data_IF_188454075573
#
_entry.id   IF_188454075573
#
_cell.length_a   1.000
_cell.length_b   1.000
_cell.length_c   1.000
_cell.angle_alpha   90.00
_cell.angle_beta   90.00
_cell.angle_gamma   90.00
#
_symmetry.space_group_name_H-M   'P 1'
#
loop_
_entity.id
_entity.type
_entity.pdbx_description
1 polymer ?
#
# COMPACT_ATOMS: atom_id res chain seq x y z
N UNK A 1 15.58 -28.63 11.31
CA UNK A 1 14.30 -27.45 11.97
C UNK A 1 15.35 -26.36 12.49
N UNK A 2 15.00 -25.23 11.47
CA UNK A 2 15.56 -23.95 12.16
C UNK A 2 15.25 -22.83 13.30
N UNK A 3 15.46 -22.98 14.05
CA UNK A 3 14.85 -21.60 15.16
C UNK A 3 13.37 -21.99 16.10
N UNK A 4 13.76 -22.46 16.74
CA UNK A 4 13.12 -22.00 18.01
C UNK A 4 12.67 -20.25 18.14
N UNK A 5 11.58 -19.94 17.97
CA UNK A 5 11.83 -17.92 18.63
C UNK A 5 12.09 -18.10 19.93
N UNK A 6 13.57 -17.38 20.17
CA UNK A 6 14.09 -17.12 21.09
C UNK A 6 13.16 -15.14 22.16
N UNK A 7 12.27 -14.94 21.63
CA UNK A 7 11.64 -13.91 21.36
C UNK A 7 10.50 -14.03 22.20
N UNK A 8 9.68 -13.31 22.98
CA UNK A 8 8.55 -13.81 23.98
C UNK A 8 7.62 -13.27 22.49
N UNK A 9 6.47 -13.83 22.91
CA UNK A 9 5.41 -13.60 22.37
C UNK A 9 4.73 -12.33 22.26
N UNK A 10 4.88 -11.58 23.16
CA UNK A 10 4.51 -10.13 23.31
C UNK A 10 5.84 -9.12 21.58
N UNK A 11 6.56 -9.84 21.84
CA UNK A 11 7.50 -9.08 20.99
C UNK A 11 7.31 -9.16 19.50
N UNK A 12 6.90 -10.89 19.25
CA UNK A 12 6.49 -11.53 17.78
C UNK A 12 5.26 -10.20 17.97
N UNK A 13 4.30 -10.29 18.41
CA UNK A 13 2.79 -9.64 17.88
C UNK A 13 3.23 -8.19 18.36
N UNK A 14 3.97 -7.68 18.77
CA UNK A 14 4.91 -6.23 18.32
C UNK A 14 5.17 -5.97 17.31
N UNK A 15 5.93 -6.83 16.73
CA UNK A 15 6.88 -6.51 15.49
C UNK A 15 5.92 -6.89 14.59
N UNK A 16 4.71 -7.79 14.60
CA UNK A 16 3.84 -8.02 13.44
C UNK A 16 3.10 -6.94 13.28
N UNK A 17 2.44 -6.22 14.18
CA UNK A 17 1.58 -5.06 14.15
C UNK A 17 2.58 -3.96 13.63
N UNK A 18 3.75 -3.97 14.14
CA UNK A 18 4.67 -2.67 13.06
C UNK A 18 5.08 -3.06 12.25
N UNK A 19 4.94 -3.87 11.56
CA UNK A 19 5.34 -4.43 10.13
C UNK A 19 3.73 -4.37 9.75
N UNK A 20 2.90 -4.63 10.18
CA UNK A 20 1.60 -4.37 9.67
C UNK A 20 1.32 -3.48 8.74
N UNK A 21 1.00 -2.01 10.37
CA UNK A 21 0.68 -0.54 10.34
C UNK A 21 2.02 0.34 9.10
N UNK A 22 3.42 -0.13 9.40
CA UNK A 22 4.24 0.23 8.25
C UNK A 22 3.97 -0.13 7.37
N UNK A 23 3.43 -1.26 6.58
CA UNK A 23 3.13 -2.32 4.97
C UNK A 23 1.89 -1.06 4.59
N UNK A 24 0.63 -1.30 5.65
CA UNK A 24 -0.39 -0.37 5.06
C UNK A 24 -0.04 0.62 4.72
N UNK A 25 0.95 1.29 5.66
CA UNK A 25 1.11 2.89 4.91
C UNK A 25 1.74 3.18 4.15
N UNK A 26 3.12 2.44 3.62
CA UNK A 26 3.57 2.57 2.80
C UNK A 26 2.83 2.11 1.71
N UNK A 27 1.59 1.16 1.33
CA UNK A 27 1.42 0.52 0.45
C UNK A 27 0.14 1.91 -0.32
N UNK A 28 -0.49 2.55 0.53
CA UNK A 28 -1.40 3.75 0.31
C UNK A 28 -0.70 4.94 0.28
N UNK A 29 0.99 4.88 0.64
CA UNK A 29 1.65 6.32 -0.06
C UNK A 29 1.69 5.54 -1.82
N UNK A 30 1.90 4.53 -1.69
CA UNK A 30 2.38 4.07 -3.23
C UNK A 30 1.49 3.57 -3.93
N UNK A 31 0.00 3.33 -3.93
CA UNK A 31 -0.76 3.89 -4.67
C UNK A 31 -1.59 5.06 -4.84
N UNK A 32 -1.18 6.20 -4.40
CA UNK A 32 -1.13 7.44 -4.37
C UNK A 32 -0.21 8.02 -5.52
N UNK A 33 1.01 7.89 -4.94
CA UNK A 33 2.30 8.22 -5.82
C UNK A 33 2.06 8.09 -7.50
N UNK A 34 1.63 6.74 -7.75
CA UNK A 34 1.56 6.25 -9.32
C UNK A 34 0.54 7.17 -9.77
N UNK A 35 -0.62 7.92 -9.02
CA UNK A 35 -1.30 8.70 -9.57
C UNK A 35 -0.87 10.20 -9.53
N UNK A 36 0.11 10.66 -8.66
CA UNK A 36 0.00 11.86 -8.18
C UNK A 36 1.60 12.25 -9.38
N UNK A 37 2.13 11.61 -9.45
CA UNK A 37 3.58 11.90 -9.80
C UNK A 37 3.60 11.64 -11.46
N UNK A 38 4.23 12.71 -12.14
CA UNK A 38 5.07 12.82 -13.23
C UNK A 38 5.94 11.50 -13.51
N UNK A 39 5.88 11.29 -14.70
CA UNK A 39 7.19 10.16 -15.06
C UNK A 39 8.73 10.85 -14.87
N UNK A 40 9.25 11.71 -14.92
CA UNK A 40 9.93 12.13 -14.50
C UNK A 40 11.10 11.78 -12.66
N UNK A 41 9.96 12.08 -12.32
CA UNK A 41 10.24 11.52 -10.41
C UNK A 41 10.16 9.95 -10.23
N UNK A 42 9.43 9.19 -10.22
CA UNK A 42 8.85 7.95 -10.37
C UNK A 42 9.68 6.99 -11.23
N UNK A 43 10.01 7.33 -12.34
CA UNK A 43 10.50 6.84 -13.62
C UNK A 43 9.96 5.59 -14.18
N UNK A 44 8.47 6.04 -14.01
CA UNK A 44 7.59 4.92 -14.36
C UNK A 44 6.71 5.91 -15.31
N UNK A 45 5.94 5.33 -15.81
CA UNK A 45 4.42 5.64 -16.57
C UNK A 45 3.07 6.20 -14.99
N UNK A 46 2.83 7.19 -15.11
CA UNK A 46 1.46 7.59 -14.25
C UNK A 46 0.69 7.06 -14.52
N UNK A 47 -0.11 6.42 -13.67
CA UNK A 47 -1.70 5.60 -13.78
C UNK A 47 -1.02 4.41 -13.93
N UNK A 48 0.00 3.50 -14.11
CA UNK A 48 0.33 2.10 -14.45
C UNK A 48 -0.66 0.98 -13.82
N UNK A 49 -0.90 0.87 -12.79
CA UNK A 49 -1.92 0.36 -12.03
C UNK A 49 -3.45 0.00 -12.37
N UNK A 50 -3.91 1.49 -13.08
CA UNK A 50 -4.91 1.92 -13.53
C UNK A 50 -4.85 1.03 -15.31
N UNK A 51 -3.46 1.46 -15.80
CA UNK A 51 -3.65 0.45 -17.21
C UNK A 51 -3.44 -0.81 -16.77
N UNK A 52 -3.49 -1.30 -15.71
CA UNK A 52 -3.22 -2.98 -15.62
C UNK A 52 -4.77 -3.52 -15.43
N UNK A 53 -5.77 -1.94 -15.19
CA UNK A 53 -6.67 -2.89 -14.77
C UNK A 53 -6.93 -2.94 -13.26
N UNK A 54 -6.21 -2.55 -12.63
CA UNK A 54 -6.16 -2.69 -11.31
C UNK A 54 -6.53 -1.26 -10.88
N UNK A 55 -7.98 -1.64 -10.12
CA UNK A 55 -8.46 -0.41 -9.24
C UNK A 55 -8.07 -0.44 -7.88
N UNK A 56 -6.79 0.51 -7.35
CA UNK A 56 -6.18 0.55 -5.73
C UNK A 56 -7.25 1.89 -5.25
N UNK A 57 -6.61 2.46 -4.34
CA UNK A 57 -7.56 3.45 -3.28
C UNK A 57 -8.12 4.32 -3.73
N UNK A 58 -6.70 5.25 -4.41
CA UNK A 58 -7.64 6.44 -5.10
C UNK A 58 -9.21 6.35 -6.16
N UNK A 59 -8.68 5.05 -7.27
CA UNK A 59 -10.05 4.65 -7.70
C UNK A 59 -11.20 3.85 -7.23
N UNK A 60 -11.33 3.66 -5.98
CA UNK A 60 -12.36 3.07 -4.96
C UNK A 60 -12.87 4.52 -4.28
N UNK A 61 -11.84 5.32 -4.25
CA UNK A 61 -12.53 6.18 -3.80
C UNK A 61 -13.03 7.53 -4.15
N UNK A 62 -12.85 7.70 -5.56
CA UNK A 62 -13.65 8.58 -6.53
C UNK A 62 -15.14 8.03 -6.96
N UNK A 63 -14.57 6.50 -7.27
CA UNK A 63 -16.43 5.73 -7.48
C UNK A 63 -17.31 5.56 -6.37
N UNK A 64 -16.95 5.94 -5.11
CA UNK A 64 -17.58 5.51 -3.94
C UNK A 64 -18.01 7.05 -3.88
N UNK A 65 -17.35 8.46 -4.66
CA UNK A 65 -17.96 9.91 -4.37
C UNK A 65 -18.90 9.75 -5.67
N UNK A 66 -18.48 9.52 -6.88
CA UNK A 66 -19.54 9.69 -8.08
C UNK A 66 -20.39 8.53 -7.65
N UNK A 67 -20.87 7.69 -6.85
CA UNK A 67 -22.06 6.36 -6.98
C UNK A 67 -23.35 7.43 -5.33
N UNK A 68 -22.13 8.80 -5.07
CA UNK A 68 -23.33 9.24 -3.71
C UNK A 68 -23.87 10.62 -4.62
N UNK A 69 -23.63 10.38 -5.13
CA UNK A 69 -24.06 12.19 -6.19
C UNK A 69 -25.03 11.89 -7.01
#
# INVERSE_FOLDING_TARGET
MLTVPTLSQRHIDNMYEFGKHLGMAFQLIDDVLDFVTDEANLGKPSGADLQMGLATGPVLFAAQRVSSD
#
